data_IF_409858282048
#
_entry.id   IF_409858282048
#
_cell.length_a   1.000
_cell.length_b   1.000
_cell.length_c   1.000
_cell.angle_alpha   90.00
_cell.angle_beta   90.00
_cell.angle_gamma   90.00
#
_symmetry.space_group_name_H-M   'P 1'
#
loop_
_entity.id
_entity.type
_entity.pdbx_description
1 polymer ?
#
# COMPACT_ATOMS: atom_id res chain seq x y z
N UNK A 1 16.58 -12.09 -8.71
CA UNK A 1 17.04 -10.33 -7.33
C UNK A 1 16.13 -11.08 -6.15
N UNK A 2 16.35 -10.58 -5.13
CA UNK A 2 15.81 -10.51 -3.91
C UNK A 2 14.63 -9.12 -4.17
N UNK A 3 13.10 -9.84 -3.83
CA UNK A 3 12.21 -8.45 -3.94
C UNK A 3 12.07 -8.11 -2.12
N UNK A 4 11.83 -7.11 -1.85
CA UNK A 4 11.17 -6.46 -0.72
C UNK A 4 9.75 -5.89 -1.28
N UNK A 5 8.94 -6.07 -0.94
CA UNK A 5 6.91 -6.40 -1.01
C UNK A 5 6.19 -5.19 0.06
N UNK A 6 6.09 -4.03 0.07
CA UNK A 6 5.00 -3.35 1.24
C UNK A 6 3.77 -4.00 0.66
N UNK A 7 2.84 -4.36 1.62
CA UNK A 7 1.38 -4.24 1.26
C UNK A 7 0.89 -3.83 2.47
N UNK A 8 0.43 -2.61 1.82
CA UNK A 8 -0.12 -1.27 2.71
C UNK A 8 -1.77 -1.41 2.65
N UNK A 9 -2.00 -0.38 3.52
CA UNK A 9 -3.11 -0.07 3.58
C UNK A 9 -3.83 0.11 4.66
N UNK A 10 -5.45 0.94 5.05
CA UNK A 10 -5.88 1.41 5.75
C UNK A 10 -6.12 -0.03 6.66
N UNK A 11 -6.83 0.13 7.82
CA UNK A 11 -7.73 -1.46 8.27
C UNK A 11 -9.01 -1.74 7.51
N UNK A 12 -9.01 -2.96 7.52
CA UNK A 12 -9.93 -3.66 6.63
C UNK A 12 -9.96 -3.21 5.31
N UNK A 13 -8.74 -3.32 4.47
CA UNK A 13 -8.66 -2.59 3.26
C UNK A 13 -8.28 -4.01 3.00
N UNK A 14 -8.28 -5.28 2.98
CA UNK A 14 -7.92 -6.43 2.24
C UNK A 14 -6.48 -7.15 2.35
N UNK A 15 -5.53 -6.54 2.91
CA UNK A 15 -3.86 -6.85 2.92
C UNK A 15 -3.57 -8.65 3.06
N UNK A 16 -4.28 -8.97 4.22
CA UNK A 16 -4.37 -10.26 4.16
C UNK A 16 -5.21 -11.32 3.66
N UNK A 17 -6.42 -10.79 3.12
CA UNK A 17 -6.61 -11.96 2.39
C UNK A 17 -5.89 -11.54 1.05
N UNK A 18 -5.62 -10.55 0.61
CA UNK A 18 -5.03 -10.26 -0.50
C UNK A 18 -3.56 -11.00 -0.75
N UNK A 19 -3.13 -11.33 -0.12
CA UNK A 19 -1.69 -12.38 0.79
C UNK A 19 -2.09 -13.38 0.15
N UNK A 20 -2.99 -14.03 1.25
CA UNK A 20 -3.27 -15.45 0.86
C UNK A 20 -3.90 -15.83 -0.05
N UNK A 21 -4.33 -15.07 -0.93
CA UNK A 21 -4.98 -15.29 -2.72
C UNK A 21 -3.90 -15.45 -2.97
N UNK A 22 -2.85 -14.94 -3.25
CA UNK A 22 -1.50 -14.83 -3.82
C UNK A 22 -0.56 -16.11 -3.14
N UNK A 23 -0.71 -16.73 -2.40
CA UNK A 23 0.15 -17.55 -1.35
C UNK A 23 0.76 -18.39 -1.90
N UNK A 24 0.32 -19.11 -3.56
CA UNK A 24 0.93 -19.97 -4.44
C UNK A 24 1.93 -19.00 -5.06
N UNK A 25 2.01 -18.16 -5.73
CA UNK A 25 3.03 -16.98 -6.23
C UNK A 25 3.98 -16.45 -5.05
N UNK A 26 3.66 -16.48 -4.21
CA UNK A 26 4.60 -16.03 -3.08
C UNK A 26 5.22 -17.18 -2.33
N UNK A 27 5.27 -18.48 -2.86
CA UNK A 27 6.41 -19.40 -2.33
C UNK A 27 7.47 -18.61 -2.14
N UNK A 28 8.34 -19.14 -1.04
CA UNK A 28 9.78 -18.74 -0.63
C UNK A 28 9.39 -16.95 -0.07
N UNK A 29 8.35 -16.36 -0.21
CA UNK A 29 8.33 -14.88 0.62
C UNK A 29 7.72 -15.33 2.15
N UNK A 30 9.38 -14.62 3.04
CA UNK A 30 8.78 -14.86 4.32
C UNK A 30 7.99 -13.41 4.70
N UNK A 31 6.87 -13.77 5.82
CA UNK A 31 5.70 -12.61 5.30
C UNK A 31 5.66 -12.20 6.92
N UNK A 32 5.91 -10.60 7.21
CA UNK A 32 5.80 -10.06 8.59
C UNK A 32 4.62 -9.22 8.41
N UNK A 33 3.86 -9.07 9.54
CA UNK A 33 2.96 -8.60 10.20
C UNK A 33 3.00 -7.57 11.10
N UNK A 34 2.91 -6.16 10.52
CA UNK A 34 3.49 -5.39 12.11
C UNK A 34 2.39 -5.43 13.45
N UNK A 35 1.09 -5.76 12.70
CA UNK A 35 0.34 -6.10 14.00
C UNK A 35 0.40 -7.23 14.35
N UNK A 36 1.28 -8.43 14.03
CA UNK A 36 1.58 -9.83 14.97
C UNK A 36 3.32 -9.18 15.62
N UNK A 37 3.92 -8.43 14.85
CA UNK A 37 5.52 -8.71 15.04
C UNK A 37 5.85 -7.84 16.01
N UNK A 38 4.94 -6.22 16.19
CA UNK A 38 4.74 -5.25 16.77
C UNK A 38 5.82 -4.83 16.30
N UNK A 39 7.12 -3.85 17.40
CA UNK A 39 7.89 -3.15 17.76
C UNK A 39 8.95 -4.14 17.31
N UNK A 40 8.99 -5.32 16.92
CA UNK A 40 10.07 -6.24 16.56
C UNK A 40 10.23 -6.44 15.00
N UNK A 41 8.87 -6.12 14.63
CA UNK A 41 8.56 -6.04 12.99
C UNK A 41 9.81 -5.37 12.26
N UNK A 42 10.76 -4.23 12.46
CA UNK A 42 11.56 -3.83 11.54
C UNK A 42 12.84 -4.61 11.67
N UNK A 43 13.17 -5.28 13.03
CA UNK A 43 14.56 -5.78 13.28
C UNK A 43 14.39 -7.11 12.85
N UNK A 44 13.49 -7.63 12.73
CA UNK A 44 13.31 -9.03 12.25
C UNK A 44 13.43 -8.66 10.82
N UNK A 45 12.34 -8.03 9.91
CA UNK A 45 12.63 -7.86 8.09
C UNK A 45 14.12 -7.44 8.05
N UNK A 46 14.65 -6.35 9.11
CA UNK A 46 16.37 -6.51 8.73
C UNK A 46 17.26 -7.09 8.73
N UNK A 47 17.03 -8.29 9.64
CA UNK A 47 17.60 -9.42 9.41
C UNK A 47 17.00 -10.10 7.88
N UNK A 48 15.74 -10.57 7.85
CA UNK A 48 15.08 -11.22 6.41
C UNK A 48 16.44 -10.70 5.12
N UNK A 49 16.34 -9.17 5.51
CA UNK A 49 16.89 -8.52 4.05
C UNK A 49 18.27 -8.84 4.11
N UNK A 50 19.29 -9.01 5.42
CA UNK A 50 20.93 -9.21 5.30
C UNK A 50 21.00 -10.65 4.67
N UNK A 51 19.67 -11.16 5.03
CA UNK A 51 19.91 -12.70 4.57
C UNK A 51 19.35 -13.01 3.46
N UNK A 52 19.67 -12.14 2.71
CA UNK A 52 19.08 -12.14 1.15
C UNK A 52 17.56 -12.64 0.52
N UNK A 53 16.52 -13.05 1.73
CA UNK A 53 15.34 -13.39 1.84
C UNK A 53 14.36 -12.51 0.82
N UNK A 54 13.58 -12.96 0.12
CA UNK A 54 12.39 -12.42 -0.26
C UNK A 54 11.38 -12.01 0.62
N UNK A 55 10.94 -11.30 0.73
CA UNK A 55 10.15 -10.45 1.80
C UNK A 55 8.37 -9.30 1.70
N UNK A 56 7.46 -9.92 2.47
CA UNK A 56 6.10 -9.06 2.20
C UNK A 56 6.19 -8.59 3.74
N UNK A 57 6.59 -7.27 3.96
CA UNK A 57 5.71 -6.53 4.92
C UNK A 57 4.08 -6.27 4.76
N UNK A 58 3.04 -6.58 5.92
CA UNK A 58 2.25 -6.51 5.93
C UNK A 58 1.93 -5.11 6.63
N UNK A 59 1.25 -4.23 6.83
CA UNK A 59 1.10 -2.53 7.36
C UNK A 59 0.53 -1.94 6.84
N UNK A 60 -0.13 -1.52 8.08
CA UNK A 60 -1.23 0.17 8.32
C UNK A 60 -0.30 1.23 7.52
N UNK A 61 0.88 1.30 7.34
CA UNK A 61 1.93 2.53 7.03
C UNK A 61 1.51 3.52 7.69
N UNK A 62 1.24 3.64 9.18
CA UNK A 62 0.91 4.70 9.47
C UNK A 62 2.54 4.95 10.05
N UNK A 63 3.20 4.21 10.55
CA UNK A 63 4.91 5.07 10.47
C UNK A 63 5.82 5.13 9.60
N UNK A 64 6.22 6.71 9.49
CA UNK A 64 7.08 6.73 8.00
C UNK A 64 8.35 6.57 8.24
N UNK A 65 8.51 5.91 9.15
CA UNK A 65 9.84 5.52 9.30
C UNK A 65 10.60 3.93 9.37
N UNK A 66 9.21 3.20 8.76
CA UNK A 66 9.12 2.18 8.05
C UNK A 66 10.03 2.08 6.42
N UNK A 67 10.30 3.84 5.84
CA UNK A 67 11.43 4.27 4.49
C UNK A 67 12.66 3.49 5.07
N UNK A 68 13.07 3.40 6.28
CA UNK A 68 14.56 2.65 6.34
C UNK A 68 14.51 1.38 6.09
N UNK A 69 13.87 0.48 6.44
CA UNK A 69 13.88 -0.97 5.60
C UNK A 69 13.95 -0.43 3.75
N UNK A 70 13.26 0.15 3.37
CA UNK A 70 13.63 0.65 1.96
C UNK A 70 14.93 1.04 1.35
N UNK A 71 15.22 1.83 2.04
CA UNK A 71 16.73 2.78 2.01
C UNK A 71 17.68 0.96 2.40
N UNK A 72 17.21 0.38 3.65
CA UNK A 72 18.53 -0.70 3.78
C UNK A 72 18.18 -2.21 2.47
N UNK A 73 16.95 -1.97 2.20
CA UNK A 73 16.84 -2.80 0.64
C UNK A 73 17.31 -2.63 -0.91
N UNK A 74 17.26 -1.23 -0.95
CA UNK A 74 18.11 -0.58 -1.94
C UNK A 74 20.10 -0.53 -1.55
N UNK A 75 20.12 -0.21 -0.57
CA UNK A 75 21.82 -0.50 -0.34
C UNK A 75 21.92 -2.06 -0.62
N UNK A 76 20.89 -2.98 -0.67
CA UNK A 76 20.96 -4.79 -0.54
C UNK A 76 20.36 -5.22 -2.24
N UNK A 77 21.03 -4.05 -3.03
CA UNK A 77 20.39 -4.38 -4.21
C UNK A 77 18.99 -5.06 -4.46
N UNK A 78 18.22 -4.84 -3.93
CA UNK A 78 16.51 -5.43 -4.01
C UNK A 78 15.96 -4.62 -4.93
N UNK A 79 14.90 -5.47 -5.67
CA UNK A 79 13.48 -4.82 -5.77
C UNK A 79 12.45 -4.09 -4.93
N UNK A 80 12.37 -2.99 -4.65
CA UNK A 80 11.34 -2.52 -3.84
C UNK A 80 9.46 -2.42 -4.50
N UNK A 81 8.36 -3.18 -3.63
CA UNK A 81 6.96 -2.43 -4.62
C UNK A 81 6.28 -2.00 -3.17
N UNK A 82 5.64 -0.83 -3.51
CA UNK A 82 4.44 -0.80 -2.78
C UNK A 82 3.02 -1.23 -3.50
N UNK A 83 2.43 -1.78 -2.78
CA UNK A 83 1.45 -2.52 -3.06
C UNK A 83 0.03 -1.60 -1.96
N UNK A 84 -0.56 -0.60 -2.21
CA UNK A 84 -1.53 -0.11 -1.85
C UNK A 84 -2.96 -0.54 -2.00
N UNK A 85 -3.56 -1.53 -1.00
CA UNK A 85 -4.91 -1.70 -0.94
C UNK A 85 -5.47 -0.51 -0.18
N UNK A 86 -6.79 0.02 -1.28
CA UNK A 86 -7.17 1.59 -0.27
C UNK A 86 -9.00 1.04 -0.80
N UNK A 87 -9.33 1.86 0.46
CA UNK A 87 -10.60 1.84 0.59
C UNK A 87 -11.11 3.59 -0.18
N UNK A 88 -12.11 3.81 -0.77
CA UNK A 88 -12.23 5.33 -0.72
C UNK A 88 -12.72 6.08 0.26
N UNK A 89 -13.02 5.93 1.32
CA UNK A 89 -13.45 6.49 2.02
C UNK A 89 -13.31 6.10 3.70
N UNK A 90 -12.82 7.15 4.65
CA UNK A 90 -13.26 6.47 6.23
C UNK A 90 -14.13 5.51 6.16
N UNK A 91 -15.76 5.69 6.07
CA UNK A 91 -16.71 5.29 6.30
C UNK A 91 -17.01 3.59 5.88
N UNK A 92 -16.14 3.82 4.76
CA UNK A 92 -16.37 2.16 4.11
C UNK A 92 -15.13 1.52 4.89
N UNK A 93 -13.99 2.04 5.61
CA UNK A 93 -13.33 1.07 6.48
C UNK A 93 -13.96 0.82 7.75
N UNK A 94 -14.86 1.76 8.70
CA UNK A 94 -15.34 1.35 9.83
C UNK A 94 -16.23 0.49 9.55
N UNK A 95 -17.08 0.82 8.75
CA UNK A 95 -18.50 -0.37 8.32
C UNK A 95 -17.53 -1.82 8.20
N UNK A 96 -16.14 -1.89 7.01
CA UNK A 96 -15.73 -2.98 6.80
C UNK A 96 -14.90 -3.75 8.41
N UNK A 97 -14.67 -2.69 8.91
CA UNK A 97 -13.93 -3.20 10.62
C UNK A 97 -15.41 -3.71 11.71
N UNK A 98 -16.54 -2.42 11.33
CA UNK A 98 -17.41 -3.67 12.55
C UNK A 98 -17.89 -4.83 11.70
N UNK A 99 -18.23 -5.06 10.95
CA UNK A 99 -18.40 -6.37 10.49
C UNK A 99 -17.48 -7.63 10.69
N UNK A 100 -16.14 -7.18 10.73
CA UNK A 100 -14.97 -7.81 11.06
C UNK A 100 -15.69 -8.65 13.08
N UNK A 101 -15.83 -7.57 13.23
CA UNK A 101 -15.35 -7.52 14.83
C UNK A 101 -16.98 -8.37 15.58
N UNK A 102 -17.79 -8.07 14.60
CA UNK A 102 -19.00 -9.34 14.66
C UNK A 102 -18.72 -10.21 14.15
N UNK A 103 -18.12 -10.59 12.97
CA UNK A 103 -18.08 -12.17 12.14
C UNK A 103 -16.70 -12.77 12.85
N UNK A 104 -15.87 -12.47 13.38
CA UNK A 104 -14.79 -12.93 13.84
C UNK A 104 -13.96 -12.56 15.52
N UNK A 105 -13.72 -12.95 16.00
CA UNK A 105 -12.98 -12.95 17.64
C UNK A 105 -12.11 -11.77 17.50
N UNK A 106 -11.67 -11.16 16.89
CA UNK A 106 -10.67 -10.08 16.26
C UNK A 106 -10.59 -9.34 17.62
N UNK A 107 -9.28 -8.43 17.52
CA UNK A 107 -8.89 -7.33 18.02
C UNK A 107 -9.68 -6.18 18.05
N UNK A 108 -10.45 -6.18 19.14
CA UNK A 108 -11.12 -4.84 18.97
C UNK A 108 -10.17 -3.21 18.77
N UNK A 109 -10.99 -2.92 17.81
CA UNK A 109 -9.81 -1.48 16.96
C UNK A 109 -10.93 -0.17 17.30
N UNK A 110 -10.44 0.87 18.70
CA UNK A 110 -10.98 1.91 18.60
C UNK A 110 -11.46 2.60 17.25
N UNK A 111 -12.92 3.28 17.31
CA UNK A 111 -12.52 4.30 16.28
C UNK A 111 -11.74 5.45 15.95
N UNK A 112 -11.19 6.01 16.83
CA UNK A 112 -9.98 6.70 16.65
C UNK A 112 -8.77 6.14 16.30
N UNK A 113 -8.11 4.92 16.73
CA UNK A 113 -7.60 4.10 15.90
C UNK A 113 -7.77 3.91 14.22
N UNK A 114 -8.79 3.25 13.58
CA UNK A 114 -9.13 3.66 12.61
C UNK A 114 -9.00 4.54 11.97
N UNK A 115 -9.93 5.91 12.47
CA UNK A 115 -9.49 7.18 11.66
C UNK A 115 -8.00 7.66 11.94
N UNK A 116 -7.14 6.99 12.50
CA UNK A 116 -5.34 7.64 12.49
C UNK A 116 -5.24 6.95 11.53
N UNK A 117 -5.40 5.71 11.63
CA UNK A 117 -4.55 4.77 10.30
C UNK A 117 -5.00 5.16 9.28
N UNK A 118 -6.11 5.52 8.60
CA UNK A 118 -6.87 6.19 7.72
C UNK A 118 -6.07 7.23 7.02
N UNK A 119 -6.10 8.05 7.88
CA UNK A 119 -5.04 9.26 7.59
C UNK A 119 -3.30 9.52 7.55
N UNK A 120 -3.07 8.64 8.66
CA UNK A 120 -1.22 8.23 8.28
C UNK A 120 -1.15 7.58 7.33
N UNK A 121 -2.25 6.64 6.99
CA UNK A 121 -1.79 5.83 6.04
C UNK A 121 -1.48 6.20 4.87
N UNK A 122 -2.72 6.86 4.41
CA UNK A 122 -3.09 7.71 2.99
C UNK A 122 -1.72 9.21 3.06
N UNK A 123 -1.49 9.57 4.06
CA UNK A 123 -0.27 10.68 4.08
C UNK A 123 1.25 9.52 4.07
N UNK A 124 1.39 8.82 4.44
CA UNK A 124 2.99 7.84 4.17
C UNK A 124 2.82 7.45 2.61
N UNK A 125 2.06 6.93 1.92
CA UNK A 125 1.79 6.27 1.01
C UNK A 125 1.97 7.39 -0.43
N UNK A 126 0.75 8.63 -0.03
CA UNK A 126 1.22 9.93 -1.04
C UNK A 126 2.23 10.35 -0.15
N UNK A 127 3.05 10.42 0.13
CA UNK A 127 4.56 10.73 0.19
C UNK A 127 5.63 10.20 0.03
N UNK A 128 6.10 8.59 0.00
CA UNK A 128 6.58 7.53 0.03
C UNK A 128 6.36 6.68 -1.24
N UNK A 129 5.36 6.76 -2.02
CA UNK A 129 4.87 5.93 -3.06
C UNK A 129 6.20 5.86 -4.28
N UNK A 130 6.57 7.27 -4.59
CA UNK A 130 8.18 7.16 -5.80
C UNK A 130 8.97 6.40 -4.71
N UNK A 131 9.50 6.27 -3.45
CA UNK A 131 10.73 5.46 -3.06
C UNK A 131 11.13 4.52 -3.22
N UNK A 132 10.23 3.35 -4.18
CA UNK A 132 9.56 2.22 -4.37
C UNK A 132 10.02 1.92 -5.79
N UNK A 133 10.68 1.19 -6.30
CA UNK A 133 10.77 0.75 -7.53
C UNK A 133 9.37 0.56 -8.49
N UNK A 134 8.84 -0.02 -7.85
CA UNK A 134 7.27 0.16 -8.48
C UNK A 134 6.50 -0.04 -7.18
N UNK A 135 5.08 0.90 -7.57
CA UNK A 135 4.27 0.94 -6.46
C UNK A 135 2.33 0.82 -7.68
N UNK A 136 1.15 0.07 -6.96
CA UNK A 136 0.54 0.03 -7.22
C UNK A 136 -0.86 -0.04 -6.54
N UNK A 137 -1.78 1.27 -6.91
CA UNK A 137 -3.13 1.51 -6.44
C UNK A 137 -4.08 0.59 -6.63
N UNK A 138 -4.18 -0.60 -5.64
CA UNK A 138 -5.44 -1.49 -5.71
C UNK A 138 -6.57 -1.14 -4.85
N UNK A 139 -7.85 -0.51 -5.40
CA UNK A 139 -9.11 -0.68 -4.83
C UNK A 139 -9.39 -1.73 -4.64
N UNK A 140 -9.68 -2.03 -3.44
CA UNK A 140 -10.53 -3.30 -2.87
C UNK A 140 -12.23 -2.96 -2.19
N UNK A 141 -12.96 -1.99 -2.72
CA UNK A 141 -14.10 -1.45 -1.98
C UNK A 141 -15.31 -1.96 -2.83
N UNK A 142 -15.44 -2.68 -3.71
CA UNK A 142 -16.26 -3.15 -4.59
C UNK A 142 -15.66 -5.15 -4.20
N UNK A 143 -17.09 -5.86 -3.68
CA UNK A 143 -17.14 -6.93 -2.95
C UNK A 143 -16.46 -8.59 -3.73
N UNK A 144 -16.30 -8.53 -5.04
CA UNK A 144 -16.18 -8.87 -5.98
C UNK A 144 -14.97 -9.17 -6.70
N UNK A 145 -14.24 -8.20 -6.98
CA UNK A 145 -12.92 -7.55 -7.79
C UNK A 145 -11.82 -6.86 -7.50
N UNK A 146 -10.80 -7.04 -7.12
CA UNK A 146 -9.63 -6.07 -7.19
C UNK A 146 -9.14 -5.54 -8.07
N UNK A 147 -9.29 -4.04 -8.14
CA UNK A 147 -9.11 -3.35 -9.36
C UNK A 147 -7.72 -2.67 -8.98
N UNK A 148 -6.80 -2.71 -10.15
CA UNK A 148 -5.56 -2.01 -10.53
C UNK A 148 -5.60 -0.66 -10.55
N UNK A 149 -5.71 0.48 -9.74
CA UNK A 149 -6.43 2.13 -10.40
C UNK A 149 -5.04 2.81 -11.01
N UNK A 150 -4.13 2.86 -10.61
CA UNK A 150 -3.03 3.13 -10.62
C UNK A 150 -1.63 2.46 -10.00
N UNK A 151 -0.79 2.74 -11.47
CA UNK A 151 0.92 2.27 -11.49
C UNK A 151 1.68 2.99 -11.87
N UNK A 152 2.77 3.30 -10.99
CA UNK A 152 4.24 3.80 -11.05
C UNK A 152 5.10 2.57 -11.12
N UNK A 153 6.09 3.24 -12.05
CA UNK A 153 7.15 1.98 -12.14
C UNK A 153 8.51 3.53 -12.37
N UNK A 154 9.56 3.27 -11.75
CA UNK A 154 10.54 4.07 -11.80
C UNK A 154 10.22 5.19 -11.51
N UNK A 155 9.28 5.54 -10.56
CA UNK A 155 8.89 6.94 -10.30
C UNK A 155 8.24 7.53 -11.32
N UNK A 156 7.87 6.54 -12.37
CA UNK A 156 7.09 7.37 -13.78
C UNK A 156 5.86 6.66 -14.07
N UNK A 157 4.63 7.38 -13.55
CA UNK A 157 2.94 6.90 -13.89
C UNK A 157 3.25 5.45 -15.39
N UNK A 158 3.14 4.67 -14.87
CA UNK A 158 2.57 3.46 -16.20
C UNK A 158 1.61 3.36 -16.20
N UNK A 159 0.65 3.67 -15.58
CA UNK A 159 -0.66 3.00 -16.00
C UNK A 159 -1.63 3.87 -14.76
N UNK A 160 -3.04 4.34 -15.88
CA UNK A 160 -4.15 4.87 -14.92
C UNK A 160 -5.40 4.44 -15.86
N UNK A 161 -6.23 3.92 -14.58
CA UNK A 161 -7.36 3.52 -14.71
C UNK A 161 -8.52 4.75 -14.75
N UNK A 162 -9.17 5.34 -15.30
CA UNK A 162 -10.32 6.20 -15.36
C UNK A 162 -11.48 5.78 -13.80
N UNK A 163 -11.94 6.59 -12.98
CA UNK A 163 -12.77 5.86 -12.04
C UNK A 163 -13.30 7.02 -11.07
N UNK A 164 -14.14 6.84 -10.42
CA UNK A 164 -15.14 7.83 -9.72
C UNK A 164 -14.76 7.92 -8.35
N UNK A 165 -13.03 7.60 -8.04
CA UNK A 165 -12.81 7.24 -6.58
C UNK A 165 -12.30 8.73 -6.10
N UNK A 166 -12.70 9.50 -4.92
CA UNK A 166 -12.27 10.29 -4.10
C UNK A 166 -10.28 10.20 -3.84
N UNK A 167 -10.63 9.01 -3.19
CA UNK A 167 -8.93 8.65 -3.00
C UNK A 167 -7.96 8.72 -3.61
N UNK A 168 -8.37 8.69 -5.16
CA UNK A 168 -7.25 8.80 -6.03
C UNK A 168 -6.98 10.31 -6.24
N UNK A 169 -8.35 10.77 -6.38
CA UNK A 169 -8.56 12.52 -6.67
C UNK A 169 -7.69 13.20 -5.78
N UNK A 170 -7.51 12.71 -4.69
CA UNK A 170 -7.25 13.48 -3.38
C UNK A 170 -5.52 13.11 -3.15
N UNK A 171 -5.22 11.65 -3.58
CA UNK A 171 -3.82 11.47 -3.63
C UNK A 171 -3.25 12.61 -4.82
N UNK A 172 -3.49 12.49 -6.08
CA UNK A 172 -3.36 13.44 -6.67
C UNK A 172 -2.84 14.60 -6.60
N UNK A 173 -3.82 15.60 -5.95
CA UNK A 173 -3.82 16.79 -5.47
C UNK A 173 -2.90 16.62 -4.64
N UNK A 174 -2.85 16.31 -3.50
CA UNK A 174 -1.35 15.55 -2.20
C UNK A 174 -0.25 15.67 -2.93
N UNK A 175 0.25 14.74 -3.68
CA UNK A 175 1.22 14.38 -4.42
C UNK A 175 1.87 15.53 -5.53
N UNK A 176 0.79 16.15 -5.92
CA UNK A 176 1.56 17.56 -6.69
C UNK A 176 1.83 18.61 -5.82
N UNK A 177 0.97 19.05 -4.51
CA UNK A 177 1.39 19.64 -3.67
C UNK A 177 2.68 19.86 -2.97
N UNK A 178 2.87 18.51 -3.00
CA UNK A 178 4.22 18.08 -2.36
C UNK A 178 5.59 17.87 -2.95
N UNK A 179 5.19 17.99 -4.28
CA UNK A 179 6.07 17.58 -5.22
C UNK A 179 6.70 16.51 -5.44
N UNK A 180 5.77 15.16 -5.30
CA UNK A 180 5.46 14.27 -5.80
C UNK A 180 5.10 13.37 -6.94
N UNK A 181 4.18 13.95 -7.70
CA UNK A 181 3.67 14.13 -8.70
C UNK A 181 4.31 15.27 -9.58
N UNK A 182 4.21 15.14 -11.19
CA UNK A 182 4.64 16.06 -11.61
C UNK A 182 3.27 16.52 -12.60
N UNK A 183 3.24 17.73 -13.42
CA UNK A 183 1.89 18.39 -13.65
C UNK A 183 1.31 17.26 -14.95
N UNK A 184 1.89 16.71 -15.64
CA UNK A 184 1.30 15.88 -16.44
C UNK A 184 0.83 14.75 -15.65
N UNK A 185 1.45 14.17 -14.75
CA UNK A 185 0.65 12.69 -13.76
C UNK A 185 -0.32 13.32 -13.43
N UNK A 186 -0.16 14.48 -12.69
CA UNK A 186 -1.41 15.14 -12.35
C UNK A 186 -2.33 15.41 -13.30
N UNK A 187 -2.57 15.72 -14.39
CA UNK A 187 -3.67 15.90 -15.49
C UNK A 187 -3.88 14.98 -15.68
N UNK A 188 -3.08 13.91 -15.73
CA UNK A 188 -3.61 12.35 -16.47
C UNK A 188 -4.81 11.86 -15.34
N UNK A 189 -4.34 11.64 -14.05
CA UNK A 189 -5.28 11.63 -13.21
C UNK A 189 -6.54 12.23 -12.84
N UNK A 190 -6.41 13.88 -12.84
CA UNK A 190 -7.63 14.72 -12.47
C UNK A 190 -8.66 14.93 -13.98
N UNK A 191 -7.80 14.94 -14.73
CA UNK A 191 -9.05 14.48 -16.32
C UNK A 191 -9.92 13.22 -16.25
N UNK A 192 -9.22 11.97 -15.18
CA UNK A 192 -9.71 11.39 -15.18
C UNK A 192 -9.72 10.43 -16.38
N UNK A 193 -8.77 10.46 -17.34
CA UNK A 193 -8.78 9.70 -18.67
C UNK A 193 -7.91 8.15 -18.96
N UNK A 194 -8.19 6.84 -19.05
CA UNK A 194 -7.31 5.88 -19.11
C UNK A 194 -5.79 6.41 -19.49
N UNK A 195 -5.07 5.75 -18.91
CA UNK A 195 -3.72 5.92 -19.48
C UNK A 195 -2.32 4.36 -19.31
N UNK A 196 -2.31 4.10 -20.28
CA UNK A 196 -1.31 3.34 -20.05
C UNK A 196 0.18 3.80 -21.07
N UNK A 197 1.52 3.68 -20.51
CA UNK A 197 2.71 4.21 -21.06
C UNK A 197 3.17 3.38 -22.59
N UNK A 198 2.38 1.94 -22.36
CA UNK A 198 2.55 1.45 -23.29
C UNK A 198 2.04 1.27 -24.34
N UNK A 199 0.65 2.01 -24.31
CA UNK A 199 -0.81 1.87 -25.63
C UNK A 199 -0.25 2.73 -26.51
#
# INVERSE_FOLDING_TARGET
>A
MPELIFVAGCNAAGKSTFIRTKLSSLEGYEVFMTDVYKSRTKELVSIALKSGKNIILETVFNDASFRELVDLANTLGYETSLIVLFLDSMEQSFKRVGLRAIAQTGLLISEGNVKLNFNESFKNVSEYFLYFNRTQFIYTGVDTVNQNIVSFQHATLDKYISNNLNYIQNFAKYGLSRGRLDQVEYDVITRNKDYNMNS
#
